data_IF_792440097350
#
_entry.id   IF_792440097350
#
_cell.length_a   1.000
_cell.length_b   1.000
_cell.length_c   1.000
_cell.angle_alpha   90.00
_cell.angle_beta   90.00
_cell.angle_gamma   90.00
#
_symmetry.space_group_name_H-M   'P 1'
#
loop_
_entity.id
_entity.type
_entity.pdbx_description
1 polymer ?
#
# COMPACT_ATOMS: atom_id res chain seq x y z
N UNK A 1 9.75 0.55 10.30
CA UNK A 1 9.27 1.58 10.76
C UNK A 1 7.91 1.59 11.21
N UNK A 2 7.93 3.10 12.04
CA UNK A 2 6.31 3.18 12.60
C UNK A 2 5.36 3.09 11.66
N UNK A 3 5.62 4.05 10.76
CA UNK A 3 4.55 3.91 9.29
C UNK A 3 4.84 3.52 7.81
N UNK A 4 4.37 3.06 7.37
CA UNK A 4 4.65 2.57 6.20
C UNK A 4 3.36 3.49 4.83
N UNK A 5 3.10 3.78 3.84
CA UNK A 5 2.31 4.09 2.50
C UNK A 5 2.42 3.18 1.93
N UNK A 6 0.99 3.07 1.02
CA UNK A 6 1.15 2.59 -0.13
C UNK A 6 0.05 2.79 -1.30
N UNK A 7 0.41 2.87 -2.60
CA UNK A 7 -0.52 3.55 -3.58
C UNK A 7 -0.94 2.63 -4.30
N UNK A 8 -2.04 2.79 -4.52
CA UNK A 8 -3.42 1.96 -5.47
C UNK A 8 -3.59 2.60 -7.15
N UNK A 9 -2.09 3.28 -7.19
CA UNK A 9 -2.58 4.25 -8.54
C UNK A 9 -2.31 3.14 -9.61
N UNK A 10 -3.26 3.49 -10.81
CA UNK A 10 -2.69 2.67 -12.16
C UNK A 10 -1.99 1.88 -12.37
N UNK A 11 -1.09 3.04 -11.94
CA UNK A 11 0.60 2.06 -12.44
C UNK A 11 1.25 1.68 -11.70
N UNK A 12 0.46 1.17 -10.24
CA UNK A 12 1.07 0.24 -9.60
C UNK A 12 1.12 -1.27 -9.15
N UNK A 13 1.75 -2.22 -9.00
CA UNK A 13 1.38 -3.40 -9.03
C UNK A 13 -0.33 -3.97 -8.74
N UNK A 14 -0.96 -3.44 -7.58
CA UNK A 14 -2.38 -3.30 -7.57
C UNK A 14 -2.78 -1.86 -7.76
N UNK A 15 -4.26 -1.84 -8.13
CA UNK A 15 -4.51 -0.68 -8.13
C UNK A 15 -6.18 -0.81 -8.53
N UNK A 16 -6.71 0.23 -7.74
CA UNK A 16 -8.35 0.85 -7.76
C UNK A 16 -8.33 1.88 -8.80
N UNK A 17 -7.49 2.53 -9.51
CA UNK A 17 -7.58 3.54 -10.39
C UNK A 17 -6.60 4.71 -9.61
N UNK A 18 -7.60 4.97 -8.32
CA UNK A 18 -6.85 6.32 -7.62
C UNK A 18 -7.05 5.72 -6.16
N UNK A 19 -5.94 5.62 -5.41
CA UNK A 19 -5.90 5.11 -3.91
C UNK A 19 -5.03 4.84 -3.58
N UNK A 20 -5.13 4.85 -1.63
CA UNK A 20 -3.98 4.40 -1.19
C UNK A 20 -4.13 4.13 0.16
N UNK A 21 -3.10 3.26 1.63
CA UNK A 21 -3.28 2.86 2.56
C UNK A 21 -2.01 3.57 3.14
N UNK A 22 -2.37 3.65 4.57
CA UNK A 22 -1.43 4.16 5.78
C UNK A 22 -1.80 3.31 6.46
N UNK A 23 0.09 2.17 6.56
CA UNK A 23 0.36 1.02 7.88
C UNK A 23 0.84 1.82 8.98
N UNK A 24 -0.02 1.70 9.66
CA UNK A 24 0.42 1.93 11.10
C UNK A 24 0.75 0.76 11.69
N UNK A 25 2.13 0.84 12.03
CA UNK A 25 3.05 -0.53 13.08
C UNK A 25 3.30 -0.43 14.31
N UNK A 26 3.24 0.67 15.05
CA UNK A 26 3.32 1.40 15.92
C UNK A 26 2.02 2.21 16.57
N UNK A 27 1.52 0.67 17.73
CA UNK A 27 0.29 1.01 18.40
C UNK A 27 0.10 2.76 19.19
N UNK A 28 1.14 3.05 19.35
CA UNK A 28 1.10 4.57 20.02
C UNK A 28 0.40 5.77 19.01
N UNK A 29 0.18 5.27 17.95
CA UNK A 29 -0.04 6.22 16.52
C UNK A 29 -1.61 5.44 16.34
N UNK A 30 -2.31 4.83 16.64
CA UNK A 30 -3.33 4.18 15.71
C UNK A 30 -4.62 5.40 16.57
N UNK A 31 -4.78 5.57 17.60
CA UNK A 31 -5.77 5.94 17.60
C UNK A 31 -5.78 7.67 16.94
N UNK A 32 -5.08 8.05 17.22
CA UNK A 32 -4.30 9.55 16.47
C UNK A 32 -4.95 9.36 14.48
N UNK A 33 -4.38 8.16 14.32
CA UNK A 33 -4.49 7.71 12.89
C UNK A 33 -5.70 7.69 12.32
N UNK A 34 -6.65 7.19 13.03
CA UNK A 34 -8.27 7.04 13.18
C UNK A 34 -8.62 8.53 12.94
N UNK A 35 -8.65 9.20 14.51
CA UNK A 35 -8.85 10.80 14.29
C UNK A 35 -9.06 11.29 12.74
N UNK A 36 -7.42 11.29 12.57
CA UNK A 36 -7.29 12.11 11.60
C UNK A 36 -7.94 11.86 10.10
N UNK A 37 -7.99 10.52 10.14
CA UNK A 37 -8.44 9.61 8.97
C UNK A 37 -10.14 10.48 9.11
N UNK A 38 -10.83 9.94 9.98
CA UNK A 38 -12.51 10.41 10.02
C UNK A 38 -12.62 12.25 10.42
N UNK A 39 -11.66 12.87 9.45
CA UNK A 39 -12.02 14.65 9.70
C UNK A 39 -11.58 15.04 10.95
N UNK A 40 -10.70 14.44 11.77
CA UNK A 40 -10.30 14.90 13.38
C UNK A 40 -11.36 14.47 14.32
N UNK A 41 -12.27 13.52 14.02
CA UNK A 41 -13.72 13.24 15.42
C UNK A 41 -12.91 12.15 15.79
N UNK A 42 -13.70 11.84 16.74
CA UNK A 42 -13.19 10.49 17.70
C UNK A 42 -14.26 9.39 17.39
N UNK A 43 -14.94 9.37 16.26
CA UNK A 43 -16.05 8.69 15.36
C UNK A 43 -15.69 7.31 15.44
N UNK A 44 -14.56 6.53 15.24
CA UNK A 44 -14.56 5.29 15.65
C UNK A 44 -14.15 4.87 16.83
N UNK A 45 -13.87 5.14 17.95
CA UNK A 45 -14.61 4.95 19.32
C UNK A 45 -15.84 5.06 19.89
N UNK A 46 -16.77 6.02 18.92
CA UNK A 46 -18.68 5.60 19.02
C UNK A 46 -18.87 4.58 18.10
N UNK A 47 -18.42 3.95 17.15
CA UNK A 47 -18.32 2.89 16.16
C UNK A 47 -18.16 1.79 17.27
N UNK A 48 -17.01 2.04 18.29
CA UNK A 48 -16.54 1.10 19.12
C UNK A 48 -17.39 0.77 20.11
N UNK A 49 -18.15 1.42 20.71
CA UNK A 49 -18.84 1.69 21.87
C UNK A 49 -18.45 2.48 22.82
N UNK A 50 -17.58 2.70 22.78
CA UNK A 50 -16.14 3.63 23.61
C UNK A 50 -16.76 4.73 24.92
N UNK A 51 -17.36 5.26 23.94
CA UNK A 51 -18.15 7.11 23.91
C UNK A 51 -20.01 6.64 23.74
N UNK A 52 -20.35 7.96 24.42
CA UNK A 52 -21.76 7.59 23.74
C UNK A 52 -21.78 8.87 22.99
N UNK A 53 -21.42 9.71 22.57
CA UNK A 53 -21.15 10.89 21.39
C UNK A 53 -19.93 10.83 21.04
N UNK A 54 -19.90 11.19 20.14
CA UNK A 54 -18.44 11.34 19.16
C UNK A 54 -18.76 12.94 19.09
N UNK A 55 -17.37 13.67 18.95
CA UNK A 55 -16.90 15.12 18.81
C UNK A 55 -15.41 14.99 18.10
N UNK A 56 -15.37 16.65 17.74
CA UNK A 56 -14.04 16.88 16.58
C UNK A 56 -12.94 17.00 18.26
N UNK A 57 -11.68 16.40 18.31
CA UNK A 57 -10.88 16.07 19.04
C UNK A 57 -8.98 16.29 18.48
N UNK A 58 -9.09 16.73 17.02
CA UNK A 58 -7.78 16.93 16.36
C UNK A 58 -8.34 17.42 15.03
N UNK A 59 -7.03 17.98 14.37
CA UNK A 59 -6.90 18.18 13.34
C UNK A 59 -7.39 17.07 12.32
N UNK A 60 -8.12 16.98 11.02
CA UNK A 60 -8.07 16.33 10.23
C UNK A 60 -9.03 16.16 9.34
N UNK A 61 -9.11 14.95 7.93
CA UNK A 61 -9.61 15.45 6.76
C UNK A 61 -10.28 14.23 6.37
N UNK A 62 -10.72 14.07 5.01
CA UNK A 62 -11.72 12.78 4.65
C UNK A 62 -10.59 11.88 3.70
N UNK A 63 -9.47 10.78 4.21
CA UNK A 63 -9.20 9.94 4.13
C UNK A 63 -9.87 8.37 3.57
N UNK A 64 -11.32 9.05 3.51
CA UNK A 64 -12.15 7.81 3.39
C UNK A 64 -11.80 6.80 1.79
N UNK A 65 -11.57 5.74 1.10
CA UNK A 65 -11.92 5.56 -0.01
C UNK A 65 -12.71 4.99 -0.18
N UNK A 66 -14.00 5.80 -1.45
CA UNK A 66 -14.82 4.80 -1.63
C UNK A 66 -15.21 3.41 -1.52
N UNK A 67 -16.00 2.90 -1.26
CA UNK A 67 -16.55 1.26 -1.32
C UNK A 67 -17.01 0.72 -2.98
N UNK A 68 -16.50 1.92 -3.66
CA UNK A 68 -16.48 0.91 -5.35
C UNK A 68 -15.04 1.11 -5.51
N UNK A 69 -14.01 2.02 -4.77
CA UNK A 69 -13.05 1.69 -5.16
C UNK A 69 -12.29 0.77 -4.36
N UNK A 70 -12.79 0.43 -3.13
CA UNK A 70 -11.93 -0.82 -1.93
C UNK A 70 -12.46 -2.04 -2.86
N UNK A 71 -13.80 -2.05 -3.49
CA UNK A 71 -14.21 -3.56 -4.43
C UNK A 71 -13.25 -3.83 -5.76
N UNK A 72 -12.84 -3.09 -5.77
CA UNK A 72 -11.81 -3.03 -7.44
C UNK A 72 -10.68 -3.60 -6.72
N UNK A 73 -9.90 -2.89 -5.82
CA UNK A 73 -8.63 -2.74 -5.01
C UNK A 73 -8.75 -4.86 -4.48
N UNK A 74 -9.93 -4.59 -3.46
CA UNK A 74 -10.30 -6.11 -2.89
C UNK A 74 -10.08 -7.32 -4.23
N UNK A 75 -10.25 -7.18 -5.43
CA UNK A 75 -10.36 -7.98 -6.51
C UNK A 75 -8.72 -8.07 -6.26
N UNK A 76 -8.50 -7.60 -6.93
CA UNK A 76 -6.86 -7.06 -6.87
C UNK A 76 -5.84 -8.14 -6.53
N UNK A 77 -6.21 -8.12 -5.19
CA UNK A 77 -5.34 -8.58 -3.87
C UNK A 77 -5.79 -9.85 -3.53
N UNK A 78 -7.14 -10.11 -4.32
CA UNK A 78 -7.42 -11.75 -4.07
C UNK A 78 -6.66 -12.65 -4.89
N UNK A 79 -6.27 -12.09 -6.29
CA UNK A 79 -5.73 -12.47 -7.52
C UNK A 79 -4.41 -11.87 -7.24
N UNK A 80 -3.48 -11.75 -5.98
CA UNK A 80 -2.15 -10.64 -6.04
C UNK A 80 -1.07 -11.37 -6.26
N UNK A 81 -0.94 -13.13 -6.13
CA UNK A 81 0.15 -13.94 -6.44
C UNK A 81 0.18 -14.29 -7.97
N UNK A 82 -0.93 -14.64 -8.23
CA UNK A 82 -0.91 -14.35 -9.77
C UNK A 82 -0.43 -12.73 -10.65
N UNK A 83 -0.65 -11.80 -10.23
CA UNK A 83 -0.12 -10.71 -10.91
C UNK A 83 1.06 -10.75 -10.17
N UNK A 84 1.66 -10.83 -9.03
CA UNK A 84 3.30 -11.06 -8.85
C UNK A 84 3.62 -12.01 -9.44
N UNK A 85 3.31 -12.84 -9.44
CA UNK A 85 4.06 -13.91 -10.30
C UNK A 85 4.44 -13.69 -11.66
N UNK A 86 3.52 -13.15 -12.61
CA UNK A 86 3.46 -12.43 -13.91
C UNK A 86 4.41 -11.66 -13.94
N UNK A 87 4.93 -10.79 -13.05
CA UNK A 87 5.45 -9.68 -13.15
C UNK A 87 6.95 -9.89 -12.58
N UNK A 88 7.17 -10.90 -11.99
CA UNK A 88 8.32 -11.50 -11.72
C UNK A 88 8.72 -12.42 -12.89
N UNK A 89 7.71 -13.31 -13.65
CA UNK A 89 8.67 -13.62 -14.47
C UNK A 89 8.49 -12.95 -16.07
N UNK A 90 8.11 -11.79 -16.07
CA UNK A 90 8.69 -10.48 -17.27
C UNK A 90 10.39 -9.96 -16.73
N UNK A 91 10.15 -10.08 -15.26
CA UNK A 91 11.11 -9.63 -14.92
C UNK A 91 12.56 -10.25 -14.96
N UNK A 92 12.36 -11.43 -14.33
CA UNK A 92 13.61 -12.71 -14.56
C UNK A 92 13.85 -13.22 -15.85
N UNK A 93 13.39 -12.42 -17.07
CA UNK A 93 13.20 -12.74 -18.37
C UNK A 93 14.48 -11.72 -18.66
N UNK A 94 13.73 -10.72 -18.69
CA UNK A 94 14.83 -9.56 -18.67
C UNK A 94 15.93 -9.47 -18.14
N UNK A 95 15.86 -9.81 -17.05
CA UNK A 95 17.59 -10.22 -15.76
C UNK A 95 17.92 -11.24 -16.64
N UNK A 96 17.45 -12.28 -17.13
CA UNK A 96 18.23 -13.09 -17.74
C UNK A 96 18.64 -12.90 -19.13
N UNK A 97 18.02 -12.46 -19.72
CA UNK A 97 18.24 -11.96 -21.79
C UNK A 97 19.23 -10.99 -21.51
N UNK A 98 19.56 -9.87 -20.52
CA UNK A 98 20.28 -9.02 -20.62
C UNK A 98 21.27 -8.79 -19.51
N UNK A 99 21.53 -10.02 -19.04
CA UNK A 99 23.11 -10.08 -17.98
C UNK A 99 24.12 -9.89 -18.98
N UNK A 100 24.31 -11.00 -19.81
CA UNK A 100 25.09 -11.06 -20.57
C UNK A 100 25.93 -9.58 -21.31
N UNK A 101 24.80 -8.89 -22.21
CA UNK A 101 24.76 -7.55 -22.87
C UNK A 101 25.39 -6.83 -21.67
N UNK A 102 25.04 -7.00 -20.73
CA UNK A 102 25.00 -5.52 -19.48
C UNK A 102 26.35 -5.66 -19.12
N UNK A 103 27.23 -6.75 -18.82
CA UNK A 103 28.17 -6.90 -19.06
C UNK A 103 29.09 -6.80 -19.99
N UNK A 104 29.19 -7.28 -20.63
CA UNK A 104 29.98 -6.50 -21.90
C UNK A 104 29.62 -5.03 -21.78
N UNK A 105 28.44 -4.05 -21.92
CA UNK A 105 28.35 -2.60 -22.63
C UNK A 105 28.82 -1.99 -21.25
N UNK A 106 28.96 -2.61 -19.82
CA UNK A 106 29.56 -1.78 -18.57
C UNK A 106 28.02 -1.38 -18.20
N UNK A 107 26.99 -2.00 -18.18
CA UNK A 107 25.39 -1.34 -17.82
C UNK A 107 25.41 -2.03 -16.66
N UNK A 108 25.02 -1.16 -15.77
CA UNK A 108 24.10 -2.19 -14.33
C UNK A 108 23.12 -2.07 -14.59
N UNK A 109 22.55 -3.23 -14.12
CA UNK A 109 21.58 -4.17 -13.43
C UNK A 109 21.01 -3.79 -12.11
N UNK A 110 19.79 -3.99 -12.17
CA UNK A 110 19.04 -3.65 -10.46
C UNK A 110 19.85 -4.67 -9.97
N UNK A 111 20.15 -4.50 -8.45
CA UNK A 111 20.77 -5.50 -7.54
C UNK A 111 19.38 -5.52 -6.25
N UNK A 112 19.24 -6.90 -6.42
CA UNK A 112 18.18 -7.51 -5.41
C UNK A 112 19.16 -7.41 -4.08
N UNK A 113 18.82 -6.58 -2.61
CA UNK A 113 19.35 -6.95 -1.20
C UNK A 113 19.44 -8.77 -1.26
N UNK A 114 20.25 -9.07 -0.51
CA UNK A 114 20.20 -10.73 0.37
C UNK A 114 19.27 -10.87 0.76
N UNK A 115 18.56 -9.92 1.88
CA UNK A 115 17.29 -10.13 2.41
C UNK A 115 16.16 -9.91 2.21
N UNK A 116 16.26 -9.78 0.27
CA UNK A 116 14.33 -9.65 -0.10
C UNK A 116 14.50 -10.18 -1.16
N UNK A 117 13.54 -10.59 -1.77
CA UNK A 117 13.13 -11.12 -3.20
C UNK A 117 12.90 -10.22 -3.81
N UNK A 118 13.09 -10.41 -4.96
CA UNK A 118 12.02 -9.71 -6.14
C UNK A 118 10.57 -10.09 -6.32
N UNK A 119 9.60 -9.38 -6.23
CA UNK A 119 8.16 -9.43 -6.05
C UNK A 119 7.66 -9.26 -7.84
#
# INVERSE_FOLDING_TARGET
GQFATQSFHETKNFSCGEGGALIVNAHEHEERAEFIREKGTNRSNFLKGKISKYGWVDVGSSWLPSDILAAHLYGQLEVRERIQAKRKHVWEFYDGSLRQWAAANRVQRPTVPAHCEQS
#
